data_IF_213761492972
#
_entry.id   IF_213761492972
#
_cell.length_a   1.000
_cell.length_b   1.000
_cell.length_c   1.000
_cell.angle_alpha   90.00
_cell.angle_beta   90.00
_cell.angle_gamma   90.00
#
_symmetry.space_group_name_H-M   'P 1'
#
loop_
_entity.id
_entity.type
_entity.pdbx_description
1 polymer ?
#
# COMPACT_ATOMS: atom_id res chain seq x y z
N UNK A 1 20.85 3.07 -2.81
CA UNK A 1 20.35 4.07 -2.48
C UNK A 1 18.90 4.46 -2.36
N UNK A 2 18.03 4.38 -1.09
CA UNK A 2 16.48 4.29 -1.03
C UNK A 2 15.80 5.62 -2.01
N UNK A 3 14.96 5.18 -2.48
CA UNK A 3 14.49 6.08 -3.45
C UNK A 3 12.77 7.01 -3.00
N UNK A 4 12.54 7.73 -2.48
CA UNK A 4 11.56 8.24 -2.04
C UNK A 4 10.64 8.65 -3.08
N UNK A 5 9.20 8.34 -2.38
CA UNK A 5 8.19 8.63 -3.75
C UNK A 5 7.45 9.89 -2.57
N UNK A 6 6.80 10.94 -3.29
CA UNK A 6 5.89 11.62 -3.20
C UNK A 6 4.29 10.86 -3.38
N UNK A 7 3.70 11.17 -2.44
CA UNK A 7 1.98 10.44 -2.74
C UNK A 7 1.51 10.77 -3.97
N UNK A 8 1.79 11.51 -5.25
CA UNK A 8 1.50 11.50 -6.00
C UNK A 8 2.15 10.62 -6.93
N UNK A 9 3.69 10.28 -6.84
CA UNK A 9 4.62 9.13 -7.67
C UNK A 9 3.62 7.87 -7.02
N UNK A 10 3.32 7.71 -6.15
CA UNK A 10 2.54 6.53 -5.42
C UNK A 10 1.07 6.47 -5.86
N UNK A 11 0.47 7.47 -5.85
CA UNK A 11 -1.08 7.26 -6.74
C UNK A 11 -1.03 6.92 -7.93
N UNK A 12 0.48 7.88 -8.69
CA UNK A 12 0.48 7.38 -10.21
C UNK A 12 0.66 5.50 -10.09
N UNK A 13 1.66 4.64 -9.70
CA UNK A 13 2.18 4.12 -9.30
C UNK A 13 0.98 2.57 -9.43
N UNK A 14 0.33 3.15 -8.08
CA UNK A 14 -0.67 2.17 -8.13
C UNK A 14 -2.04 2.42 -8.31
N UNK A 15 -1.74 3.63 -9.55
CA UNK A 15 -3.18 3.93 -10.37
C UNK A 15 -4.25 4.06 -9.88
N UNK A 16 -4.67 4.64 -8.26
CA UNK A 16 -5.05 5.14 -7.43
C UNK A 16 -5.34 6.81 -7.49
N UNK A 17 -6.50 7.46 -6.68
CA UNK A 17 -6.51 8.74 -6.28
C UNK A 17 -5.02 9.27 -5.32
N UNK A 18 -4.91 10.01 -5.45
CA UNK A 18 -3.64 10.59 -4.48
C UNK A 18 -4.31 10.79 -2.75
N UNK A 19 -6.19 11.21 -2.63
CA UNK A 19 -6.65 11.01 -1.67
C UNK A 19 -6.96 9.50 -1.01
N UNK A 20 -6.55 8.45 -1.76
CA UNK A 20 -6.70 7.12 -1.51
C UNK A 20 -5.28 6.93 -0.88
N UNK A 21 -4.18 7.65 -1.26
CA UNK A 21 -2.76 7.37 -0.58
C UNK A 21 -2.97 8.19 0.49
N UNK A 22 -3.41 8.74 0.62
CA UNK A 22 -3.29 9.89 2.06
C UNK A 22 -4.33 9.09 2.82
N UNK A 23 -5.20 7.83 2.91
CA UNK A 23 -5.85 7.85 3.51
C UNK A 23 -5.07 6.12 3.77
N UNK A 24 -4.55 5.62 3.36
CA UNK A 24 -3.24 4.84 3.52
C UNK A 24 -2.59 5.02 4.62
N UNK A 25 -1.37 6.26 4.30
CA UNK A 25 -1.23 6.59 5.05
C UNK A 25 -1.84 7.09 6.52
N UNK A 26 -2.64 7.84 6.56
CA UNK A 26 -3.65 7.96 7.86
C UNK A 26 -4.01 6.54 8.54
N UNK A 27 -4.11 5.59 7.80
CA UNK A 27 -4.76 4.47 8.46
C UNK A 27 -3.55 3.77 9.06
N UNK A 28 -2.66 4.11 8.64
CA UNK A 28 -0.95 3.34 9.25
C UNK A 28 -0.96 2.13 8.34
N UNK A 29 -1.50 2.00 7.31
CA UNK A 29 -1.41 0.66 6.12
C UNK A 29 -0.29 1.09 5.10
N UNK A 30 0.08 2.26 4.97
CA UNK A 30 0.91 2.65 4.06
C UNK A 30 2.07 3.81 5.31
N UNK A 31 3.27 3.40 5.57
CA UNK A 31 3.97 3.69 6.58
C UNK A 31 4.83 4.59 5.51
N UNK A 32 4.51 5.96 6.50
CA UNK A 32 5.56 7.56 5.05
C UNK A 32 5.85 8.67 6.36
N UNK A 33 6.84 9.13 5.80
CA UNK A 33 7.56 9.81 6.91
C UNK A 33 7.36 11.12 6.36
N UNK A 34 7.05 12.39 7.48
CA UNK A 34 6.65 13.91 7.16
C UNK A 34 8.16 14.30 6.86
N UNK A 35 8.33 14.81 5.88
CA UNK A 35 9.69 16.02 4.97
C UNK A 35 9.27 17.39 5.19
N UNK A 36 9.67 18.46 6.06
CA UNK A 36 9.18 19.80 6.13
C UNK A 36 8.30 19.76 6.41
N UNK A 37 7.32 21.00 5.37
CA UNK A 37 5.92 21.36 6.42
C UNK A 37 5.17 20.49 6.20
N UNK A 38 3.99 21.24 6.71
CA UNK A 38 2.53 20.43 6.50
C UNK A 38 1.93 19.76 5.19
N UNK A 39 2.17 18.34 5.19
CA UNK A 39 1.58 17.76 4.22
C UNK A 39 2.70 16.81 3.65
N UNK A 40 4.14 17.22 3.51
CA UNK A 40 4.60 17.25 2.44
C UNK A 40 5.03 15.33 3.59
N UNK A 41 4.50 14.55 2.69
CA UNK A 41 4.78 12.85 2.97
C UNK A 41 5.75 12.49 1.87
N UNK A 42 6.53 11.50 2.20
CA UNK A 42 7.79 10.84 1.55
C UNK A 42 7.55 8.79 1.78
N UNK A 43 7.34 8.12 0.93
CA UNK A 43 7.24 6.77 0.82
C UNK A 43 8.75 6.68 0.42
N UNK A 44 9.47 5.45 1.22
CA UNK A 44 10.50 4.69 0.66
C UNK A 44 10.10 3.82 -0.76
N UNK A 45 10.45 3.60 -1.47
CA UNK A 45 10.19 2.49 -2.44
C UNK A 45 10.09 1.49 -1.96
N UNK A 46 11.00 0.74 -1.09
CA UNK A 46 11.00 -0.95 -0.29
C UNK A 46 9.57 -0.92 0.47
N UNK A 47 8.98 0.27 1.40
CA UNK A 47 8.48 0.71 1.54
C UNK A 47 6.59 0.27 0.79
N UNK A 48 6.71 1.03 -0.10
CA UNK A 48 5.77 0.79 -1.02
C UNK A 48 5.34 -1.17 -1.90
N UNK A 49 6.34 -1.34 -1.98
CA UNK A 49 7.13 -3.04 -2.36
C UNK A 49 6.30 -3.28 -1.31
N UNK A 50 6.84 -3.54 -0.01
CA UNK A 50 6.37 -4.55 1.20
C UNK A 50 5.11 -4.37 0.99
N UNK A 51 4.13 -2.97 0.80
CA UNK A 51 2.68 -3.36 1.01
C UNK A 51 2.12 -3.54 0.16
N UNK A 52 3.10 -3.16 -1.46
CA UNK A 52 2.11 -4.55 -2.21
C UNK A 52 2.38 -5.85 -2.30
N UNK A 53 3.22 -6.49 -1.93
CA UNK A 53 3.50 -7.81 -1.61
C UNK A 53 2.40 -8.11 -0.05
N UNK A 54 2.76 -7.81 0.31
CA UNK A 54 1.16 -7.58 1.69
C UNK A 54 -0.14 -8.16 1.29
N UNK A 55 -0.32 -7.29 0.05
CA UNK A 55 -1.75 -6.90 -0.45
C UNK A 55 -2.02 -8.08 -1.35
N UNK A 56 -1.10 -8.45 -2.02
CA UNK A 56 -0.97 -10.08 -3.20
C UNK A 56 -0.90 -11.47 -1.90
N UNK A 57 -0.51 -11.63 -0.75
CA UNK A 57 -0.48 -12.09 0.47
C UNK A 57 -1.78 -12.30 0.70
N UNK A 58 -2.24 -10.96 1.30
CA UNK A 58 -3.67 -11.54 2.03
C UNK A 58 -5.06 -11.62 1.05
N UNK A 59 -4.72 -11.19 -0.85
CA UNK A 59 -5.62 -12.16 -1.45
C UNK A 59 -5.14 -13.57 -1.70
N UNK A 60 -4.03 -13.77 -1.70
CA UNK A 60 -3.87 -15.16 -2.22
C UNK A 60 -4.49 -16.06 -0.86
N UNK A 61 -3.96 -15.53 0.43
CA UNK A 61 -4.95 -16.05 1.55
C UNK A 61 -6.58 -16.60 1.39
N UNK A 62 -7.33 -15.26 0.65
CA UNK A 62 -8.53 -14.88 0.78
C UNK A 62 -9.35 -16.24 -0.06
N UNK A 63 -8.41 -16.00 -1.23
CA UNK A 63 -8.70 -16.90 -2.15
C UNK A 63 -8.97 -18.30 -2.23
N UNK A 64 -7.94 -18.50 -1.16
CA UNK A 64 -7.72 -20.75 -0.79
C UNK A 64 -8.31 -20.58 0.14
N UNK A 65 -8.65 -19.87 0.94
CA UNK A 65 -9.98 -19.81 1.98
C UNK A 65 -10.98 -20.45 1.50
N UNK A 66 -11.97 -19.61 0.24
CA UNK A 66 -13.18 -19.33 -0.46
C UNK A 66 -12.73 -21.31 -1.10
N UNK A 67 -11.74 -21.67 -1.21
CA UNK A 67 -11.64 -22.76 -2.49
C UNK A 67 -11.91 -23.83 -1.27
N UNK A 68 -11.28 -23.95 -0.47
CA UNK A 68 -11.40 -24.98 0.90
C UNK A 68 -13.26 -24.86 1.33
N UNK A 69 -13.74 -24.05 1.45
CA UNK A 69 -15.09 -23.62 1.92
C UNK A 69 -15.80 -24.56 0.92
N UNK A 70 -15.89 -24.06 -0.52
CA UNK A 70 -16.33 -24.30 -1.84
C UNK A 70 -16.18 -25.85 -1.97
N UNK A 71 -14.96 -26.81 -1.64
CA UNK A 71 -14.88 -28.14 -1.54
C UNK A 71 -14.89 -29.29 -0.74
N UNK A 72 -15.50 -28.43 0.53
CA UNK A 72 -16.15 -29.29 1.62
C UNK A 72 -17.66 -29.39 1.61
N UNK A 73 -18.44 -28.83 0.74
CA UNK A 73 -20.00 -28.55 0.70
C UNK A 73 -19.95 -29.61 0.01
#
# INVERSE_FOLDING_TARGET
MAKFLTIADVAEYLNVSAGQVRTLIRSGELPAIQVGGRGQWRIEDTVLQGYVDERYEQTRHLVESRRSEHSNS
#
